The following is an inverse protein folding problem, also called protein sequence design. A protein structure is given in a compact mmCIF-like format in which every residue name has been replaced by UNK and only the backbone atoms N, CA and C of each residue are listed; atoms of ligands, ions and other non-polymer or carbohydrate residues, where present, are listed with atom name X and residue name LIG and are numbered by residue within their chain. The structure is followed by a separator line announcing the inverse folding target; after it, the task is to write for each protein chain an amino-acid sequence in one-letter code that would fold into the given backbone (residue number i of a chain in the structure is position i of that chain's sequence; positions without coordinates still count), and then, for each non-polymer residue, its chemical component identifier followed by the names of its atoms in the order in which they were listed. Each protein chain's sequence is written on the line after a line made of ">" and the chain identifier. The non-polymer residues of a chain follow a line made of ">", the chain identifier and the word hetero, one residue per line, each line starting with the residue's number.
data_IF_763778123217
#
_entry.id   IF_763778123217
#
_cell.length_a   1.000
_cell.length_b   1.000
_cell.length_c   1.000
_cell.angle_alpha   90.00
_cell.angle_beta   90.00
_cell.angle_gamma   90.00
#
_symmetry.space_group_name_H-M   'P 1'
#
loop_
_entity.id
_entity.type
_entity.pdbx_description
1 polymer ?
#
# COMPACT_ATOMS: atom_id res chain seq x y z
N UNK A 1 -15.72 25.25 3.65
CA UNK A 1 -16.64 24.61 2.99
C UNK A 1 -16.61 24.63 1.39
N UNK A 2 -15.59 25.46 0.67
CA UNK A 2 -15.13 25.65 -0.58
C UNK A 2 -14.50 23.96 -0.71
N UNK A 3 -13.55 23.57 -0.11
CA UNK A 3 -13.03 21.94 -0.21
C UNK A 3 -13.39 20.89 -0.30
N UNK A 4 -14.35 21.01 0.09
CA UNK A 4 -15.79 19.86 0.54
C UNK A 4 -16.83 19.65 -0.79
N UNK A 5 -16.59 20.74 -1.27
CA UNK A 5 -17.61 21.34 -2.91
C UNK A 5 -16.49 20.25 -4.02
N UNK A 6 -15.60 21.00 -3.68
CA UNK A 6 -14.71 21.16 -5.23
C UNK A 6 -13.94 19.57 -4.72
N UNK A 7 -13.95 18.71 -3.96
CA UNK A 7 -14.03 17.24 -3.86
C UNK A 7 -15.18 16.75 -4.43
N UNK A 8 -16.77 17.01 -3.64
CA UNK A 8 -17.61 16.40 -4.36
C UNK A 8 -17.86 16.25 -5.79
N UNK A 9 -17.35 17.46 -6.60
CA UNK A 9 -17.27 17.94 -7.72
C UNK A 9 -16.33 16.45 -8.59
N UNK A 10 -15.25 16.84 -8.14
CA UNK A 10 -13.72 16.11 -8.83
C UNK A 10 -14.62 14.43 -8.58
N UNK A 11 -15.39 14.07 -7.47
CA UNK A 11 -15.71 12.98 -7.19
C UNK A 11 -16.83 12.19 -8.43
N UNK A 12 -17.66 13.72 -9.22
CA UNK A 12 -19.05 13.32 -9.68
C UNK A 12 -18.41 13.29 -11.36
N UNK A 13 -16.97 14.06 -11.67
CA UNK A 13 -16.64 13.90 -12.74
C UNK A 13 -15.61 12.79 -12.98
N UNK A 14 -15.27 12.33 -11.61
CA UNK A 14 -14.33 10.73 -12.30
C UNK A 14 -15.00 9.20 -12.95
N UNK A 15 -15.93 9.76 -13.27
CA UNK A 15 -16.49 8.62 -14.61
C UNK A 15 -16.20 8.82 -16.06
N UNK A 16 -15.59 10.54 -15.65
CA UNK A 16 -15.23 10.76 -17.64
C UNK A 16 -14.13 10.82 -17.76
N UNK A 17 -13.52 10.54 -16.47
CA UNK A 17 -11.88 10.22 -17.29
C UNK A 17 -11.33 8.49 -16.86
N UNK A 18 -10.44 8.72 -17.99
CA UNK A 18 -9.51 7.33 -17.94
C UNK A 18 -8.95 7.19 -17.07
N UNK A 19 -9.04 6.08 -16.09
CA UNK A 19 -8.18 5.44 -14.59
C UNK A 19 -6.61 5.87 -14.72
N UNK A 20 -6.45 5.57 -16.18
CA UNK A 20 -4.85 6.14 -16.12
C UNK A 20 -4.56 8.00 -15.93
N UNK A 21 -5.80 8.94 -16.53
CA UNK A 21 -5.56 10.37 -16.21
C UNK A 21 -5.60 10.66 -14.78
N UNK A 22 -6.92 9.64 -14.38
CA UNK A 22 -6.93 9.96 -12.81
C UNK A 22 -5.70 9.22 -11.85
N UNK A 23 -4.96 8.21 -12.34
CA UNK A 23 -3.71 7.48 -11.65
C UNK A 23 -2.60 8.28 -11.46
N UNK A 24 -2.05 9.25 -13.06
CA UNK A 24 -1.23 10.01 -13.06
C UNK A 24 -1.45 11.72 -12.66
N UNK A 25 -2.82 12.23 -12.59
CA UNK A 25 -3.20 13.47 -12.68
C UNK A 25 -3.68 13.36 -10.55
N UNK A 26 -4.28 12.62 -9.96
CA UNK A 26 -4.61 12.34 -9.06
C UNK A 26 -3.85 11.93 -8.23
N UNK A 27 -4.13 10.53 -7.91
CA UNK A 27 -3.33 9.65 -6.87
C UNK A 27 -2.01 9.49 -7.21
N UNK A 28 -1.05 10.05 -8.06
CA UNK A 28 0.28 10.15 -8.24
C UNK A 28 0.88 11.48 -7.43
N UNK A 29 0.60 12.60 -7.53
CA UNK A 29 0.25 13.56 -7.00
C UNK A 29 0.06 13.96 -5.36
N UNK A 30 -0.75 13.07 -5.23
CA UNK A 30 -1.04 13.03 -3.58
C UNK A 30 -0.54 11.65 -3.09
N UNK A 31 0.77 11.23 -3.35
CA UNK A 31 1.40 9.93 -2.91
C UNK A 31 2.55 10.77 -2.89
N UNK A 32 2.85 11.69 -3.58
CA UNK A 32 4.31 12.43 -3.79
C UNK A 32 4.31 13.67 -2.50
N UNK A 33 3.41 13.73 -2.62
CA UNK A 33 2.70 14.98 -1.06
C UNK A 33 2.76 14.38 0.19
N UNK A 34 2.11 12.96 0.02
CA UNK A 34 2.06 12.85 1.02
C UNK A 34 3.65 11.67 1.67
N UNK A 35 4.18 11.51 0.78
CA UNK A 35 5.59 11.31 1.17
C UNK A 35 6.30 12.20 1.34
N UNK A 36 6.21 13.57 0.75
CA UNK A 36 7.20 14.65 1.06
C UNK A 36 6.65 15.34 2.83
N UNK A 37 5.70 15.30 2.73
CA UNK A 37 4.91 15.54 4.55
C UNK A 37 5.42 15.35 5.79
N UNK A 38 5.58 13.66 4.93
CA UNK A 38 5.72 12.72 6.36
C UNK A 38 7.67 12.23 6.06
N UNK A 39 8.58 13.16 5.74
CA UNK A 39 9.92 13.14 5.26
C UNK A 39 10.27 11.58 4.87
N UNK A 40 9.62 11.30 3.97
CA UNK A 40 9.70 9.78 3.06
C UNK A 40 10.31 9.13 3.82
N UNK A 41 9.74 8.21 4.91
CA UNK A 41 9.80 7.33 6.28
C UNK A 41 10.47 6.14 5.55
N UNK A 42 9.86 5.77 4.16
CA UNK A 42 10.03 4.34 3.72
C UNK A 42 11.56 4.21 3.24
N UNK A 43 12.43 5.04 2.95
CA UNK A 43 13.51 5.29 2.78
C UNK A 43 14.75 4.25 3.94
N UNK A 44 13.61 4.42 5.41
CA UNK A 44 15.06 4.01 6.43
C UNK A 44 14.18 2.84 6.92
N UNK A 45 13.75 2.30 6.08
CA UNK A 45 12.85 1.03 6.73
C UNK A 45 13.05 -0.36 5.42
N UNK A 46 13.43 -1.55 5.95
CA UNK A 46 13.32 -2.49 4.55
C UNK A 46 12.24 -3.47 4.61
N UNK A 47 11.40 -3.02 4.06
CA UNK A 47 10.12 -3.33 3.37
C UNK A 47 10.20 -4.33 2.29
N UNK A 48 9.28 -5.31 3.16
CA UNK A 48 9.02 -6.76 2.15
C UNK A 48 7.52 -6.20 1.70
N UNK A 49 7.44 -6.06 0.58
CA UNK A 49 6.17 -6.00 -0.09
C UNK A 49 5.66 -7.26 -0.39
N UNK A 50 4.27 -7.78 -0.42
CA UNK A 50 3.59 -9.09 -0.32
C UNK A 50 2.33 -8.55 -1.41
N UNK A 51 2.42 -9.21 -2.44
CA UNK A 51 1.37 -9.35 -3.47
C UNK A 51 0.32 -10.72 -3.77
N UNK A 52 -0.45 -10.84 -4.36
CA UNK A 52 -0.81 -11.72 -4.81
C UNK A 52 -2.47 -11.51 -5.00
N UNK A 53 -3.19 -12.76 -5.50
CA UNK A 53 -4.83 -12.66 -5.57
C UNK A 53 -5.56 -13.28 -4.20
N UNK A 54 -4.83 -14.26 -3.30
CA UNK A 54 -5.04 -15.23 -2.22
C UNK A 54 -3.91 -15.45 -1.53
N UNK A 55 -4.03 -15.38 -0.53
CA UNK A 55 -2.95 -15.80 0.46
C UNK A 55 -1.84 -14.60 1.14
N UNK A 56 -2.15 -13.08 0.44
CA UNK A 56 -1.58 -12.35 0.94
C UNK A 56 -0.58 -11.71 2.64
N UNK A 57 -2.78 -12.03 3.38
CA UNK A 57 -2.34 -11.73 4.36
C UNK A 57 -2.09 -12.94 5.38
N UNK A 58 -2.03 -14.23 4.91
CA UNK A 58 -1.44 -15.16 5.66
C UNK A 58 -0.33 -15.22 5.20
N UNK A 59 0.45 -14.67 4.39
CA UNK A 59 2.20 -14.67 4.11
C UNK A 59 2.80 -14.03 4.44
N UNK A 60 2.13 -12.70 4.62
CA UNK A 60 2.71 -11.12 5.05
C UNK A 60 2.69 -11.59 6.71
N UNK A 61 1.75 -12.19 7.56
CA UNK A 61 1.89 -12.77 8.92
C UNK A 61 2.63 -13.80 9.22
N UNK A 62 2.82 -14.67 8.32
CA UNK A 62 4.10 -15.81 8.43
C UNK A 62 5.35 -14.71 8.48
N UNK A 63 5.45 -14.40 7.49
CA UNK A 63 7.18 -13.75 7.40
C UNK A 63 6.60 -12.83 8.70
N UNK A 64 6.09 -11.92 8.97
CA UNK A 64 6.04 -11.29 10.58
C UNK A 64 6.93 -12.11 10.99
N UNK A 65 5.83 -13.20 11.80
CA UNK A 65 6.09 -14.02 12.79
C UNK A 65 7.57 -14.62 12.74
N UNK A 66 8.28 -15.17 12.11
CA UNK A 66 9.11 -15.72 11.39
C UNK A 66 10.85 -14.17 11.86
N UNK A 67 10.30 -13.70 11.36
CA UNK A 67 11.44 -12.52 11.43
C UNK A 67 11.06 -11.67 12.84
N UNK A 68 9.44 -12.16 14.00
CA UNK A 68 9.75 -11.49 15.13
C UNK A 68 10.61 -12.71 16.14
N UNK A 69 10.33 -13.76 16.29
CA UNK A 69 10.74 -15.07 16.24
C UNK A 69 12.51 -15.07 16.32
N UNK A 70 12.92 -14.69 15.31
CA UNK A 70 14.43 -14.56 14.88
C UNK A 70 14.65 -13.07 15.56
N UNK A 71 13.89 -12.67 16.86
CA UNK A 71 14.36 -10.99 17.67
C UNK A 71 14.55 -9.71 16.62
N UNK A 72 14.22 -9.91 15.19
CA UNK A 72 13.71 -8.61 14.23
C UNK A 72 12.53 -7.88 14.97
N UNK A 73 12.84 -6.58 15.06
CA UNK A 73 12.20 -5.32 15.49
C UNK A 73 11.30 -5.01 13.89
N UNK A 74 10.27 -5.59 13.72
CA UNK A 74 9.47 -5.73 12.85
C UNK A 74 8.00 -5.40 12.95
N UNK A 75 7.54 -4.73 11.94
CA UNK A 75 6.38 -4.32 12.46
C UNK A 75 5.58 -5.16 10.82
N UNK A 76 3.98 -5.28 10.83
CA UNK A 76 3.07 -5.71 9.68
C UNK A 76 1.88 -4.61 9.73
N UNK A 77 1.97 -4.57 8.03
CA UNK A 77 0.85 -3.56 7.50
C UNK A 77 0.01 -4.55 6.81
N UNK A 78 -1.02 -5.03 7.32
CA UNK A 78 -2.13 -5.41 6.44
C UNK A 78 -3.37 -5.15 6.21
N UNK A 79 -4.59 -5.67 5.33
CA UNK A 79 -5.90 -5.41 5.12
C UNK A 79 -6.41 -5.11 6.68
N UNK A 80 -6.20 -6.15 7.18
CA UNK A 80 -6.92 -6.13 8.90
C UNK A 80 -6.69 -5.10 10.10
N UNK A 81 -5.32 -5.16 10.29
CA UNK A 81 -4.66 -4.58 11.00
C UNK A 81 -2.95 -4.21 10.95
N UNK A 82 -2.50 -2.78 11.48
CA UNK A 82 -1.29 -2.69 11.44
C UNK A 82 -0.91 -3.40 12.82
N UNK A 83 0.20 -4.30 13.04
CA UNK A 83 0.87 -4.29 14.40
C UNK A 83 2.24 -3.80 14.47
N UNK A 84 2.44 -3.17 15.47
CA UNK A 84 3.51 -2.07 15.95
C UNK A 84 3.89 -2.85 17.04
N UNK A 85 5.10 -3.99 17.39
CA UNK A 85 5.77 -4.05 18.51
C UNK A 85 4.64 -4.61 19.12
N UNK A 86 3.89 -4.01 20.23
CA UNK A 86 3.07 -5.22 21.15
C UNK A 86 1.66 -4.34 20.73
N UNK A 87 1.48 -3.69 19.97
CA UNK A 87 0.18 -2.77 19.92
C UNK A 87 -0.06 -3.14 18.84
N UNK A 88 -1.53 -3.65 18.23
CA UNK A 88 -2.63 -3.86 17.38
C UNK A 88 -3.26 -2.53 16.93
N UNK A 89 -2.50 -2.12 15.73
CA UNK A 89 -3.30 -0.77 15.44
C UNK A 89 -4.37 -0.71 14.93
N UNK A 90 -6.17 -0.90 15.26
CA UNK A 90 -6.62 -1.48 14.36
C UNK A 90 -6.77 -0.29 12.47
N UNK A 91 -6.15 -0.05 11.65
CA UNK A 91 -6.38 0.09 10.68
C UNK A 91 -7.32 1.11 10.03
N UNK A 92 -8.80 0.78 10.47
CA UNK A 92 -9.77 0.95 10.07
C UNK A 92 -10.46 0.92 8.87
N UNK A 93 -9.18 0.52 7.93
CA UNK A 93 -9.43 0.20 6.20
C UNK A 93 -10.45 -0.78 5.71
N UNK A 94 -11.24 -0.46 5.49
CA UNK A 94 -12.31 -1.11 5.02
C UNK A 94 -11.63 -1.35 3.48
N UNK A 95 -10.63 -0.89 2.93
CA UNK A 95 -9.89 -1.23 1.60
C UNK A 95 -8.33 -2.06 1.81
N UNK A 96 -8.13 -2.74 0.95
CA UNK A 96 -6.72 -3.17 1.10
C UNK A 96 -5.30 -2.85 1.37
N UNK A 97 -5.36 -1.73 1.12
CA UNK A 97 -4.11 -0.53 1.04
C UNK A 97 -4.68 0.72 1.45
N UNK A 98 -4.01 0.99 2.92
CA UNK A 98 -4.39 2.73 3.08
C UNK A 98 -4.22 3.57 2.30
N UNK A 99 -4.83 5.00 2.07
CA UNK A 99 -4.30 5.75 1.23
C UNK A 99 -3.23 5.86 1.74
N UNK A 100 -2.39 7.02 0.82
CA UNK A 100 -0.73 7.65 1.08
C UNK A 100 -0.51 8.03 2.45
N UNK A 101 -1.32 8.84 2.56
CA UNK A 101 -1.16 9.79 3.84
C UNK A 101 -1.05 9.37 5.35
N UNK A 102 -2.25 8.12 5.34
CA UNK A 102 -2.24 7.27 6.01
C UNK A 102 -0.98 5.91 6.01
N UNK A 103 -0.70 5.58 5.04
CA UNK A 103 0.65 4.56 4.92
C UNK A 103 2.00 5.32 5.44
N UNK A 104 2.31 6.53 4.83
CA UNK A 104 3.78 7.79 5.77
C UNK A 104 3.47 7.53 6.92
N UNK A 105 2.35 7.89 7.39
CA UNK A 105 1.94 8.21 9.06
C UNK A 105 2.41 6.77 9.82
N UNK A 106 1.77 5.95 9.23
CA UNK A 106 2.40 4.43 9.98
C UNK A 106 3.75 4.30 9.70
N UNK A 107 4.36 4.21 8.46
CA UNK A 107 5.92 4.16 8.65
C UNK A 107 6.40 5.35 9.08
N UNK A 108 6.22 6.08 9.50
CA UNK A 108 7.25 7.37 10.29
C UNK A 108 7.04 6.89 12.13
N UNK A 109 5.23 6.61 12.22
CA UNK A 109 5.40 6.04 13.30
C UNK A 109 6.47 4.66 13.28
N UNK A 110 6.32 3.95 13.22
CA UNK A 110 7.82 3.13 12.69
C UNK A 110 9.18 3.03 12.50
N UNK A 111 9.27 4.09 12.12
CA UNK A 111 10.70 4.82 11.85
C UNK A 111 10.86 5.31 13.75
N UNK A 112 10.18 6.23 14.13
CA UNK A 112 10.32 6.64 15.30
C UNK A 112 10.52 5.62 16.64
N UNK A 113 9.67 4.16 16.47
CA UNK A 113 9.94 3.44 17.53
C UNK A 113 11.27 2.74 17.71
N UNK A 114 11.93 3.09 16.02
CA UNK A 114 13.26 1.89 15.83
C UNK A 114 13.23 0.84 15.17
N UNK A 115 11.62 0.41 14.33
CA UNK A 115 11.67 -0.71 13.75
C UNK A 115 12.56 -0.48 12.49
N UNK A 116 12.92 -1.75 12.02
CA UNK A 116 13.85 -2.24 11.21
C UNK A 116 13.11 -2.58 10.01
N UNK A 117 12.05 -3.68 10.24
CA UNK A 117 11.66 -4.54 9.18
C UNK A 117 9.80 -3.87 8.97
N UNK A 118 9.12 -3.65 7.75
CA UNK A 118 7.91 -3.84 7.33
C UNK A 118 7.69 -4.72 6.54
N UNK A 119 6.79 -5.48 6.66
CA UNK A 119 6.26 -6.01 6.25
C UNK A 119 4.86 -5.94 5.58
N UNK A 120 4.46 -5.63 4.22
CA UNK A 120 3.56 -4.67 3.61
C UNK A 120 2.74 -5.52 2.85
N UNK A 121 1.73 -5.39 2.93
CA UNK A 121 0.29 -6.40 2.07
C UNK A 121 -0.05 -5.04 1.03
N UNK A 122 0.03 -5.36 -0.25
CA UNK A 122 -0.26 -4.67 -0.92
C UNK A 122 -0.90 -5.32 -2.29
N UNK A 123 -2.19 -4.44 -2.58
CA UNK A 123 -3.48 -4.78 -3.38
C UNK A 123 -2.70 -4.16 -5.21
N UNK A 124 -3.30 -4.80 -5.98
CA UNK A 124 -3.63 -4.54 -7.34
C UNK A 124 -4.08 -3.01 -7.69
N UNK A 125 -4.93 -2.78 -6.64
CA UNK A 125 -5.22 -1.40 -6.49
C UNK A 125 -4.41 -0.32 -6.13
N UNK A 126 -3.99 -1.02 -4.67
CA UNK A 126 -2.65 0.04 -4.12
C UNK A 126 -1.78 0.32 -5.22
N UNK A 127 -1.07 -0.45 -5.68
CA UNK A 127 0.05 -0.51 -7.06
C UNK A 127 -0.64 0.31 -7.86
N UNK A 128 -1.59 0.00 -8.89
CA UNK A 128 -1.71 0.87 -9.34
C UNK A 128 -2.45 2.30 -9.54
N UNK A 129 -2.90 2.34 -8.62
CA UNK A 129 -2.91 4.15 -7.55
C UNK A 129 -2.19 4.66 -6.96
N UNK A 130 -0.65 3.88 -7.23
CA UNK A 130 0.36 4.73 -6.79
C UNK A 130 0.35 4.37 -5.23
N UNK A 131 -0.73 4.17 -4.03
CA UNK A 131 -0.56 4.30 -3.05
C UNK A 131 0.49 3.97 -2.42
N UNK A 132 1.26 3.43 -2.48
CA UNK A 132 2.77 2.55 -1.58
C UNK A 132 3.59 3.95 -2.16
N UNK A 133 3.66 4.52 -3.63
CA UNK A 133 4.48 5.20 -4.09
C UNK A 133 5.37 6.01 -2.82
N UNK A 134 6.37 6.59 -2.77
CA UNK A 134 7.53 6.26 -3.48
C UNK A 134 8.41 5.27 -2.84
N UNK A 135 7.70 4.29 -2.15
CA UNK A 135 7.85 3.26 -1.27
C UNK A 135 8.81 2.14 -2.37
N UNK A 136 10.30 1.64 -1.96
CA UNK A 136 10.50 0.47 -2.90
C UNK A 136 10.64 -0.29 -2.53
N UNK A 137 10.21 -1.89 -2.04
CA UNK A 137 10.20 -2.92 -1.69
C UNK A 137 11.59 -3.29 -1.82
N UNK A 138 12.45 -3.63 -0.90
CA UNK A 138 13.75 -4.71 -1.04
C UNK A 138 13.20 -6.07 -1.41
N UNK A 139 12.36 -6.67 -0.97
CA UNK A 139 11.96 -7.90 -1.19
C UNK A 139 10.37 -7.44 -1.68
N UNK A 140 10.28 -8.17 -2.93
CA UNK A 140 8.74 -8.67 -3.28
C UNK A 140 8.66 -9.80 -3.59
N UNK A 141 7.12 -10.31 -2.94
CA UNK A 141 6.85 -11.54 -3.02
C UNK A 141 5.63 -11.39 -3.28
N UNK A 142 5.43 -12.63 -4.22
CA UNK A 142 4.11 -12.85 -5.03
C UNK A 142 3.80 -14.59 -4.77
N UNK A 143 2.50 -14.17 -4.25
CA UNK A 143 1.74 -15.55 -3.72
C UNK A 143 1.09 -16.55 -4.77
N UNK A 144 0.29 -15.78 -5.68
CA UNK A 144 -0.45 -16.21 -6.88
C UNK A 144 -0.79 -15.13 -7.66
N UNK A 145 -1.55 -15.36 -8.64
CA UNK A 145 -2.11 -14.44 -9.68
C UNK A 145 -3.22 -15.54 -10.51
N UNK A 146 -4.52 -15.42 -10.04
CA UNK A 146 -5.60 -15.86 -10.77
C UNK A 146 -6.60 -14.77 -11.25
N UNK A 147 -7.67 -14.75 -11.57
CA UNK A 147 -9.08 -14.27 -12.11
C UNK A 147 -9.26 -13.26 -11.14
N UNK A 148 -9.58 -12.16 -10.85
CA UNK A 148 -9.85 -11.17 -9.73
C UNK A 148 -10.10 -9.78 -10.18
N UNK A 149 -10.92 -9.02 -9.64
CA UNK A 149 -11.39 -7.42 -9.69
C UNK A 149 -10.97 -7.32 -11.33
N UNK A 150 -12.10 -8.12 -12.07
CA UNK A 150 -11.89 -7.58 -13.43
C UNK A 150 -12.90 -6.29 -14.31
N UNK A 151 -13.51 -5.98 -13.53
CA UNK A 151 -14.85 -4.94 -12.72
C UNK A 151 -13.91 -3.89 -12.67
N UNK A 152 -12.85 -3.95 -12.17
CA UNK A 152 -11.99 -2.27 -12.32
C UNK A 152 -10.67 -2.49 -13.26
N UNK A 153 -9.88 -3.55 -13.30
CA UNK A 153 -8.52 -3.64 -14.40
C UNK A 153 -9.10 -3.91 -15.92
N UNK A 154 -10.37 -4.50 -15.58
CA UNK A 154 -10.99 -4.45 -17.05
C UNK A 154 -10.78 -6.19 -17.63
N UNK A 155 -9.21 -6.56 -17.84
CA UNK A 155 -8.82 -7.50 -18.30
C UNK A 155 -7.82 -7.92 -17.32
N UNK A 156 -7.56 -8.88 -17.48
CA UNK A 156 -6.49 -10.08 -16.34
C UNK A 156 -4.84 -9.55 -17.35
N UNK A 157 -4.31 -9.36 -18.00
CA UNK A 157 -3.56 -8.72 -18.27
C UNK A 157 -3.40 -7.39 -17.97
N UNK A 158 -4.09 -6.80 -17.45
CA UNK A 158 -4.39 -5.26 -17.02
C UNK A 158 -3.63 -5.36 -15.19
N UNK A 159 -4.44 -6.84 -14.59
CA UNK A 159 -4.85 -6.98 -13.53
C UNK A 159 -3.17 -7.73 -13.40
N UNK A 160 -2.84 -7.92 -13.98
CA UNK A 160 -1.07 -8.65 -13.70
C UNK A 160 0.18 -8.16 -13.70
N UNK A 161 -0.51 -6.86 -15.06
CA UNK A 161 0.91 -5.84 -14.80
C UNK A 161 0.63 -5.15 -13.67
N UNK A 162 -0.61 -4.46 -13.02
CA UNK A 162 -0.79 -4.07 -11.81
C UNK A 162 -0.08 -4.57 -11.09
N UNK A 163 -0.21 -5.96 -10.38
CA UNK A 163 0.93 -6.59 -9.38
C UNK A 163 2.47 -6.52 -10.12
N UNK A 164 2.46 -6.90 -10.81
CA UNK A 164 3.95 -6.60 -11.55
C UNK A 164 5.23 -5.08 -11.12
N UNK A 165 3.77 -4.26 -11.19
CA UNK A 165 4.67 -2.99 -10.68
C UNK A 165 5.21 -3.49 -9.42
N UNK A 166 5.10 -3.82 -8.36
CA UNK A 166 5.49 -4.36 -7.31
C UNK A 166 7.23 -4.71 -7.74
N UNK A 167 7.40 -5.22 -8.80
CA UNK A 167 8.83 -5.97 -8.73
C UNK A 167 9.56 -4.94 -9.86
N UNK A 168 8.85 -4.06 -9.80
CA UNK A 168 9.62 -2.90 -10.96
C UNK A 168 10.08 -1.49 -10.28
N UNK A 169 9.85 -1.49 -8.92
CA UNK A 169 10.31 -0.26 -7.59
C UNK A 169 11.37 -0.58 -7.71
#
# INVERSE_FOLDING_TARGET
>A
LYVKYILRLLHLLRPLFPQVVVNYGYHLPKAILASWIYGNPGRDLEIIGVTGTDGKTTTSTMIYHILKTAGKKVALISTVDAKVGRKNIKTGFHVTSPNPFALQALLRRMRSQKIRYVVLEVTSHGLDQFRIYPIKPKIAVLTNITHEHLDYHHTFKAYQTAKLKLFKS
#
